data_IF_495827328577
#
_entry.id   IF_495827328577
#
_cell.length_a   1.000
_cell.length_b   1.000
_cell.length_c   1.000
_cell.angle_alpha   90.00
_cell.angle_beta   90.00
_cell.angle_gamma   90.00
#
_symmetry.space_group_name_H-M   'P 1'
#
loop_
_entity.id
_entity.type
_entity.pdbx_description
1 polymer ?
#
# COMPACT_ATOMS: atom_id res chain seq x y z
N UNK A 1 41.32 -10.12 15.50
CA UNK A 1 40.78 -10.05 14.10
C UNK A 1 39.05 -10.25 14.87
N UNK A 2 38.16 -9.72 14.57
CA UNK A 2 36.86 -10.26 14.99
C UNK A 2 36.30 -10.97 14.03
N UNK A 3 35.57 -11.85 14.47
CA UNK A 3 34.19 -12.38 12.95
C UNK A 3 32.96 -11.48 12.73
N UNK A 4 32.57 -10.52 11.73
CA UNK A 4 31.48 -10.04 11.93
C UNK A 4 30.57 -11.39 11.14
N UNK A 5 29.38 -11.00 11.52
CA UNK A 5 28.14 -11.94 11.43
C UNK A 5 27.02 -11.25 10.86
N UNK A 6 26.33 -11.34 9.97
CA UNK A 6 25.30 -11.03 9.25
C UNK A 6 24.05 -11.71 9.16
N UNK A 7 23.05 -11.54 9.16
CA UNK A 7 21.71 -11.73 9.00
C UNK A 7 20.51 -10.85 8.41
N UNK A 8 20.19 -11.01 7.43
CA UNK A 8 18.84 -10.77 7.33
C UNK A 8 16.96 -10.61 7.87
N UNK A 9 16.69 -9.96 8.61
CA UNK A 9 15.72 -10.57 9.61
C UNK A 9 14.24 -10.48 8.61
N UNK A 10 14.47 -9.23 7.85
CA UNK A 10 13.02 -8.81 7.17
C UNK A 10 13.74 -8.00 6.15
N UNK A 11 12.62 -7.56 5.09
CA UNK A 11 12.74 -6.31 4.25
C UNK A 11 11.59 -5.66 4.18
N UNK A 12 11.84 -4.27 4.09
CA UNK A 12 10.92 -3.40 3.75
C UNK A 12 10.51 -2.64 2.56
N UNK A 13 9.60 -2.65 1.96
CA UNK A 13 9.04 -2.66 0.45
C UNK A 13 8.27 -2.16 0.49
N UNK A 14 7.57 -0.85 -0.64
CA UNK A 14 6.44 -0.74 -1.11
C UNK A 14 5.80 -2.06 -1.83
N UNK A 15 4.48 -1.65 -2.32
CA UNK A 15 3.78 -2.90 -2.72
C UNK A 15 4.14 -3.34 -4.31
N UNK A 16 4.94 -2.56 -5.20
CA UNK A 16 5.73 -2.67 -6.33
C UNK A 16 6.59 -3.25 -6.09
N UNK A 17 8.00 -2.97 -4.99
CA UNK A 17 8.79 -3.34 -4.62
C UNK A 17 9.08 -4.64 -4.06
N UNK A 18 7.64 -5.14 -3.35
CA UNK A 18 7.25 -6.29 -2.89
C UNK A 18 7.03 -7.30 -3.93
N UNK A 19 6.85 -7.32 -5.07
CA UNK A 19 6.72 -8.27 -6.34
C UNK A 19 8.28 -8.69 -6.42
N UNK A 20 9.38 -7.95 -6.46
CA UNK A 20 10.39 -8.11 -6.94
C UNK A 20 11.37 -8.81 -5.86
N UNK A 21 11.17 -8.33 -4.34
CA UNK A 21 11.77 -9.16 -3.03
C UNK A 21 10.68 -10.70 -3.04
N UNK A 22 9.50 -10.90 -3.24
CA UNK A 22 8.73 -11.65 -3.14
C UNK A 22 8.88 -13.18 -4.49
N UNK A 23 8.98 -12.52 -5.51
CA UNK A 23 9.38 -13.68 -6.57
C UNK A 23 7.81 -13.79 -6.84
N UNK A 24 6.77 -12.98 -6.32
CA UNK A 24 4.98 -13.11 -6.72
C UNK A 24 4.62 -12.13 -7.50
N UNK A 25 3.71 -11.69 -8.70
CA UNK A 25 3.52 -10.83 -9.35
C UNK A 25 2.82 -10.31 -8.51
N UNK A 26 2.72 -8.52 -8.40
CA UNK A 26 1.71 -7.74 -7.04
C UNK A 26 1.09 -7.65 -8.96
N UNK A 27 0.62 -7.88 -9.66
CA UNK A 27 0.01 -6.95 -10.91
C UNK A 27 -1.21 -8.44 -11.11
N UNK A 28 -2.57 -8.21 -11.44
CA UNK A 28 -3.76 -8.83 -12.02
C UNK A 28 -4.64 -9.56 -10.56
N UNK A 29 -5.26 -10.21 -11.14
CA UNK A 29 -6.07 -10.84 -9.69
C UNK A 29 -5.77 -10.97 -8.82
N UNK A 30 -4.32 -12.01 -8.78
CA UNK A 30 -3.47 -13.13 -8.01
C UNK A 30 -2.39 -11.82 -7.15
N UNK A 31 -2.48 -10.33 -6.65
CA UNK A 31 -1.99 -9.82 -6.19
C UNK A 31 -1.34 -10.10 -5.19
N UNK A 32 -1.47 -10.31 -4.39
CA UNK A 32 -0.99 -10.68 -3.04
C UNK A 32 -0.41 -11.72 -2.56
N UNK A 33 1.03 -12.02 -1.91
CA UNK A 33 1.72 -12.65 -1.42
C UNK A 33 1.15 -13.67 -0.74
N UNK A 34 0.70 -13.00 0.25
CA UNK A 34 -0.45 -13.51 1.68
C UNK A 34 -0.77 -14.66 1.17
N UNK A 35 -2.32 -13.79 0.51
CA UNK A 35 -3.20 -15.02 0.34
C UNK A 35 -3.14 -15.52 -1.13
N UNK A 36 -2.54 -15.32 -1.77
CA UNK A 36 -2.29 -16.19 -3.10
C UNK A 36 -3.41 -16.59 -4.06
N UNK A 37 -3.60 -17.48 -4.21
CA UNK A 37 -4.66 -17.71 -4.88
C UNK A 37 -6.35 -17.81 -4.04
N UNK A 38 -6.24 -17.50 -3.36
CA UNK A 38 -7.53 -17.49 -1.90
C UNK A 38 -7.70 -15.50 -1.94
N UNK A 39 -7.16 -14.94 -2.61
CA UNK A 39 -6.93 -12.98 -3.06
C UNK A 39 -8.75 -12.87 -3.31
N UNK A 40 -8.94 -12.73 -3.06
CA UNK A 40 -10.99 -11.72 -3.17
C UNK A 40 -10.21 -10.25 -4.53
N UNK A 41 -10.35 -11.14 -5.44
CA UNK A 41 -10.17 -9.49 -6.28
C UNK A 41 -11.61 -9.35 -7.40
N UNK A 42 -11.89 -8.37 -7.97
CA UNK A 42 -12.91 -7.82 -8.93
C UNK A 42 -12.58 -6.65 -9.49
N UNK A 43 -12.85 -6.49 -10.93
CA UNK A 43 -12.80 -5.10 -11.94
C UNK A 43 -14.31 -3.89 -11.40
N UNK A 44 -13.17 -3.04 -11.02
CA UNK A 44 -14.40 -1.93 -10.14
C UNK A 44 -13.61 -0.46 -10.54
N UNK A 45 -13.75 0.27 -11.71
CA UNK A 45 -13.79 1.65 -12.02
C UNK A 45 -12.06 1.52 -12.68
N UNK A 46 -12.64 0.83 -13.65
CA UNK A 46 -11.41 0.19 -14.67
C UNK A 46 -9.61 -0.33 -14.35
N UNK A 47 -10.46 -0.95 -12.59
CA UNK A 47 -8.65 -1.52 -12.14
C UNK A 47 -9.31 -2.64 -11.11
N UNK A 48 -8.31 -3.47 -11.02
CA UNK A 48 -8.81 -4.58 -10.28
C UNK A 48 -7.97 -4.05 -8.80
N UNK A 49 -9.52 -4.13 -8.33
CA UNK A 49 -9.29 -4.21 -6.59
C UNK A 49 -9.58 -5.51 -6.12
N UNK A 50 -9.02 -5.17 -4.38
CA UNK A 50 -8.82 -6.43 -3.48
C UNK A 50 -9.98 -6.21 -2.45
N UNK A 51 -10.71 -6.80 -2.37
CA UNK A 51 -11.52 -7.40 -1.40
C UNK A 51 -11.21 -8.12 -0.20
N UNK A 52 -12.63 -8.28 0.63
CA UNK A 52 -12.08 -9.48 1.37
C UNK A 52 -11.02 -9.27 2.32
N UNK A 53 -10.65 -8.00 2.79
CA UNK A 53 -9.71 -7.73 4.01
C UNK A 53 -10.51 -8.11 5.16
N UNK A 54 -11.74 -8.17 5.36
CA UNK A 54 -12.42 -8.05 6.38
C UNK A 54 -12.30 -9.71 6.95
N UNK A 55 -11.88 -10.93 6.10
CA UNK A 55 -11.35 -11.96 6.59
C UNK A 55 -10.24 -11.80 7.47
N UNK A 56 -9.93 -10.97 7.89
CA UNK A 56 -8.51 -10.73 8.73
C UNK A 56 -9.09 -10.18 10.16
N UNK A 57 -10.15 -9.88 10.14
CA UNK A 57 -10.24 -9.71 11.33
C UNK A 57 -11.19 -11.10 12.32
N UNK A 58 -10.49 -10.80 13.72
CA UNK A 58 -11.80 -11.33 14.69
C UNK A 58 -13.15 -12.05 14.52
N UNK A 59 -13.15 -13.32 14.75
CA UNK A 59 -14.65 -13.86 14.40
C UNK A 59 -15.65 -12.91 15.44
N UNK A 60 -15.49 -12.42 16.37
CA UNK A 60 -16.11 -11.56 16.97
C UNK A 60 -16.66 -10.09 16.94
N UNK A 61 -15.47 -9.53 15.85
CA UNK A 61 -15.84 -8.35 15.30
C UNK A 61 -16.76 -7.73 14.39
N UNK A 62 -17.73 -6.91 14.83
CA UNK A 62 -18.74 -6.30 14.84
C UNK A 62 -18.86 -5.99 13.27
N UNK A 63 -17.85 -5.81 12.65
CA UNK A 63 -17.46 -5.42 11.39
C UNK A 63 -18.03 -6.82 10.06
N UNK A 64 -17.64 -7.96 10.36
CA UNK A 64 -18.30 -9.05 9.98
C UNK A 64 -19.71 -9.43 9.62
N UNK A 65 -20.19 -9.09 10.06
CA UNK A 65 -21.89 -8.81 9.98
C UNK A 65 -22.12 -7.33 9.30
N UNK A 66 -21.62 -6.19 9.10
CA UNK A 66 -21.93 -5.18 7.89
C UNK A 66 -21.90 -5.21 7.06
N UNK A 67 -22.64 -5.81 6.27
CA UNK A 67 -22.88 -6.62 5.00
C UNK A 67 -22.80 -4.90 4.19
N UNK A 68 -24.46 -4.48 4.73
CA UNK A 68 -24.89 -3.42 4.10
C UNK A 68 -23.20 -1.99 4.36
N UNK A 69 -22.65 -1.31 4.99
CA UNK A 69 -21.32 -1.26 4.97
C UNK A 69 -20.04 -1.15 3.80
N UNK A 70 -20.33 -2.61 3.76
CA UNK A 70 -19.27 -3.31 2.07
C UNK A 70 -19.43 -3.76 1.31
N UNK A 71 -19.36 -4.93 1.07
CA UNK A 71 -19.21 -5.44 -0.06
C UNK A 71 -20.88 -6.08 -0.58
N UNK A 72 -22.01 -5.54 0.62
CA UNK A 72 -23.31 -6.17 0.68
C UNK A 72 -23.26 -8.04 1.09
N UNK A 73 -21.94 -8.40 1.57
CA UNK A 73 -22.35 -9.69 1.86
C UNK A 73 -21.75 -9.66 3.25
N UNK A 74 -22.18 -10.85 4.11
CA UNK A 74 -21.74 -10.75 6.12
C UNK A 74 -20.18 -12.01 5.37
N UNK A 75 -19.58 -11.90 6.46
CA UNK A 75 -18.03 -11.95 6.35
C UNK A 75 -17.52 -12.99 7.24
N UNK A 76 -17.94 -14.35 6.72
CA UNK A 76 -17.95 -15.79 7.25
C UNK A 76 -16.88 -16.87 6.86
N UNK A 77 -16.11 -16.40 6.14
CA UNK A 77 -14.65 -16.93 5.40
C UNK A 77 -13.74 -16.90 6.41
N UNK A 78 -12.90 -18.17 6.41
CA UNK A 78 -11.84 -18.39 7.05
C UNK A 78 -10.63 -17.01 6.93
N UNK A 79 -10.11 -17.07 7.48
CA UNK A 79 -8.86 -15.99 7.26
C UNK A 79 -8.26 -16.86 6.24
N UNK A 80 -7.18 -16.19 4.53
CA UNK A 80 -6.52 -17.14 3.83
C UNK A 80 -5.24 -18.17 4.72
N UNK A 81 -5.08 -18.83 3.86
CA UNK A 81 -4.01 -19.96 4.73
C UNK A 81 -2.75 -19.18 4.84
N UNK A 82 -2.07 -19.28 5.69
CA UNK A 82 -0.81 -18.84 6.03
C UNK A 82 0.11 -20.32 4.76
N UNK A 83 1.58 -19.54 4.32
CA UNK A 83 2.07 -20.23 3.76
C UNK A 83 3.56 -20.19 4.49
N UNK A 84 3.90 -21.44 5.11
CA UNK A 84 5.13 -21.36 5.33
C UNK A 84 6.38 -21.31 4.17
N UNK A 85 7.45 -21.00 4.38
CA UNK A 85 8.66 -20.58 3.96
C UNK A 85 9.39 -21.54 3.08
N UNK A 86 9.43 -22.58 3.90
CA UNK A 86 9.19 -24.15 3.33
C UNK A 86 8.56 -24.56 1.96
N UNK A 87 7.17 -24.37 2.75
CA UNK A 87 6.35 -24.55 1.22
C UNK A 87 6.80 -23.91 0.43
N UNK A 88 6.95 -22.42 0.41
CA UNK A 88 6.81 -21.75 -0.68
C UNK A 88 8.25 -22.15 -1.48
N UNK A 89 9.45 -22.08 -0.54
CA UNK A 89 10.64 -22.92 -1.24
C UNK A 89 10.44 -24.22 -2.22
N UNK A 90 9.38 -25.05 -1.57
CA UNK A 90 9.33 -26.26 -2.28
C UNK A 90 8.61 -25.76 -3.57
N UNK A 91 7.45 -25.30 -3.92
CA UNK A 91 7.12 -25.07 -4.73
C UNK A 91 8.02 -24.01 -5.41
N UNK A 92 8.85 -23.06 -5.21
CA UNK A 92 9.60 -22.35 -6.26
C UNK A 92 10.34 -23.25 -6.60
N UNK A 93 11.28 -24.51 -6.01
CA UNK A 93 12.10 -25.71 -6.69
C UNK A 93 11.15 -26.48 -7.72
N UNK A 94 10.07 -26.69 -7.92
CA UNK A 94 9.63 -27.37 -8.99
C UNK A 94 8.78 -26.27 -10.20
N UNK A 95 9.88 -25.65 -9.93
CA UNK A 95 9.53 -24.08 -11.72
C UNK A 95 10.66 -23.59 -12.04
N UNK A 96 10.78 -23.65 -13.55
CA UNK A 96 11.95 -23.48 -14.36
C UNK A 96 11.92 -21.98 -14.58
N UNK A 97 12.27 -21.05 -13.69
CA UNK A 97 12.68 -19.65 -14.06
C UNK A 97 13.49 -20.31 -14.89
N UNK A 98 13.30 -19.29 -16.40
CA UNK A 98 14.33 -18.56 -17.06
C UNK A 98 15.44 -17.52 -17.18
N UNK A 99 16.94 -18.07 -16.96
CA UNK A 99 18.19 -16.97 -16.18
C UNK A 99 17.79 -15.52 -16.64
N UNK A 100 17.75 -14.74 -15.69
CA UNK A 100 17.63 -13.31 -15.54
C UNK A 100 18.74 -12.81 -16.84
N UNK A 101 17.69 -12.00 -17.70
CA UNK A 101 18.58 -10.92 -18.51
C UNK A 101 18.54 -11.85 -19.82
N UNK A 102 17.93 -12.53 -20.12
CA UNK A 102 17.81 -13.11 -21.69
C UNK A 102 16.57 -12.91 -22.13
N UNK A 103 16.52 -12.30 -23.67
CA UNK A 103 14.80 -12.47 -24.19
C UNK A 103 13.98 -13.54 -24.18
N UNK A 104 12.68 -13.89 -23.13
CA UNK A 104 12.21 -14.54 -23.37
C UNK A 104 10.52 -14.51 -23.71
N UNK A 105 10.39 -15.04 -24.20
CA UNK A 105 9.06 -15.33 -24.80
C UNK A 105 8.35 -14.71 -24.00
N UNK A 106 7.06 -13.68 -24.21
CA UNK A 106 6.78 -12.78 -22.98
C UNK A 106 5.25 -13.75 -22.04
N UNK A 107 5.21 -14.89 -22.13
CA UNK A 107 4.31 -15.56 -21.78
C UNK A 107 4.73 -16.32 -20.80
N UNK A 108 3.88 -16.50 -19.49
CA UNK A 108 4.54 -17.31 -18.11
C UNK A 108 4.03 -18.48 -18.20
N UNK A 109 4.68 -19.40 -18.47
CA UNK A 109 3.28 -20.71 -18.06
C UNK A 109 2.89 -21.04 -17.19
N UNK A 110 1.65 -21.08 -17.59
CA UNK A 110 0.28 -21.65 -16.37
C UNK A 110 0.73 -22.40 -15.17
N UNK A 111 1.82 -23.14 -15.48
CA UNK A 111 2.49 -23.95 -14.56
C UNK A 111 2.68 -23.20 -13.24
N UNK A 112 3.49 -21.68 -13.72
CA UNK A 112 4.04 -20.91 -12.88
C UNK A 112 3.15 -20.11 -11.82
N UNK A 113 1.64 -20.61 -12.33
CA UNK A 113 0.72 -19.46 -11.45
C UNK A 113 1.07 -17.77 -11.51
N UNK A 114 1.17 -17.14 -10.46
CA UNK A 114 1.64 -15.75 -9.99
C UNK A 114 3.37 -15.93 -10.36
N UNK A 115 3.97 -16.30 -9.84
CA UNK A 115 5.35 -16.35 -9.72
C UNK A 115 5.83 -16.01 -10.82
N UNK A 116 6.98 -15.21 -10.60
CA UNK A 116 7.31 -14.03 -11.72
C UNK A 116 9.45 -14.53 -11.94
N UNK A 117 9.90 -14.70 -10.79
CA UNK A 117 11.04 -15.60 -10.29
C UNK A 117 11.08 -16.13 -9.30
N UNK A 118 12.77 -17.10 -8.94
CA UNK A 118 12.55 -17.65 -7.32
C UNK A 118 13.55 -16.28 -6.94
N UNK A 119 12.61 -15.97 -6.03
CA UNK A 119 13.93 -15.00 -4.72
C UNK A 119 15.25 -15.21 -4.80
N UNK A 120 16.52 -14.41 -4.57
CA UNK A 120 17.71 -14.89 -4.35
C UNK A 120 17.47 -15.19 -2.67
N UNK A 121 16.95 -14.15 -2.05
CA UNK A 121 16.93 -14.49 -0.48
C UNK A 121 16.80 -16.40 0.09
N UNK A 122 15.38 -16.65 -0.73
CA UNK A 122 16.20 -18.16 -0.59
C UNK A 122 17.29 -19.29 -0.95
N UNK A 123 18.48 -18.40 -1.34
CA UNK A 123 19.36 -18.76 -1.16
C UNK A 123 20.67 -19.21 0.18
N UNK A 124 19.75 -18.37 1.32
CA UNK A 124 19.96 -18.04 2.12
C UNK A 124 19.50 -19.38 2.87
N UNK A 125 20.35 -19.78 3.95
CA UNK A 125 19.82 -21.42 4.27
C UNK A 125 18.43 -21.17 5.51
N UNK A 126 18.59 -20.11 6.12
CA UNK A 126 17.55 -19.78 7.34
C UNK A 126 16.11 -18.85 6.51
N UNK A 127 16.12 -18.19 5.62
CA UNK A 127 15.23 -17.41 5.15
C UNK A 127 13.80 -17.98 5.16
N UNK A 128 13.51 -19.28 4.88
CA UNK A 128 12.18 -20.19 4.52
C UNK A 128 11.80 -20.56 5.60
N UNK A 129 12.68 -20.55 7.00
CA UNK A 129 12.67 -20.65 8.46
C UNK A 129 12.25 -19.00 8.99
N UNK A 130 11.77 -18.63 8.58
CA UNK A 130 11.41 -16.75 8.70
C UNK A 130 9.76 -17.25 8.68
N UNK A 131 8.83 -16.56 9.68
CA UNK A 131 7.81 -16.47 9.98
C UNK A 131 7.71 -15.11 9.23
N UNK A 132 8.48 -13.65 8.98
CA UNK A 132 7.78 -12.64 8.79
C UNK A 132 9.14 -12.12 7.50
N UNK A 133 8.99 -12.43 6.28
CA UNK A 133 9.97 -12.13 5.55
C UNK A 133 9.66 -10.79 5.16
N UNK A 134 8.71 -10.13 4.67
CA UNK A 134 8.36 -9.28 3.92
C UNK A 134 7.59 -8.49 4.82
N UNK A 135 7.72 -7.12 5.12
CA UNK A 135 7.15 -6.21 5.26
C UNK A 135 6.30 -5.03 4.45
N UNK A 136 5.53 -4.54 4.58
CA UNK A 136 5.14 -3.24 3.68
C UNK A 136 5.50 -2.23 4.20
N UNK A 137 6.09 -1.19 3.73
CA UNK A 137 6.63 0.16 3.81
C UNK A 137 5.14 1.53 4.01
N UNK A 138 4.84 1.13 5.31
CA UNK A 138 3.75 1.70 5.87
C UNK A 138 3.85 3.09 5.27
N UNK A 139 5.14 3.64 5.37
CA UNK A 139 5.08 5.40 5.03
C UNK A 139 4.31 5.55 3.65
N UNK A 140 4.50 4.95 2.90
CA UNK A 140 3.94 5.45 1.40
C UNK A 140 2.25 4.64 1.21
N UNK A 141 2.57 3.64 2.13
CA UNK A 141 1.01 3.01 2.30
C UNK A 141 0.36 4.12 2.83
N UNK A 142 0.40 4.54 4.17
CA UNK A 142 -0.54 5.30 4.55
C UNK A 142 -0.59 6.83 3.86
N UNK A 143 0.20 7.37 3.17
CA UNK A 143 0.43 8.62 2.36
C UNK A 143 -0.64 8.04 1.85
N UNK A 144 -0.76 7.13 0.72
CA UNK A 144 -1.52 7.04 -0.56
C UNK A 144 -2.83 6.70 0.07
N UNK A 145 -3.03 6.37 1.27
CA UNK A 145 -4.27 5.72 1.82
C UNK A 145 -5.07 7.37 2.17
N UNK A 146 -4.29 8.36 3.14
CA UNK A 146 -4.46 9.98 3.40
C UNK A 146 -4.94 10.47 2.08
N UNK A 147 -3.75 10.64 1.11
CA UNK A 147 -4.19 11.61 -0.24
C UNK A 147 -5.72 11.05 -0.79
N UNK A 148 -5.62 10.04 -0.93
CA UNK A 148 -7.32 9.34 -1.38
C UNK A 148 -8.10 10.06 -0.44
N UNK A 149 -7.83 9.44 0.96
CA UNK A 149 -9.62 10.02 1.67
C UNK A 149 -9.92 11.79 1.18
N UNK A 150 -8.62 12.19 2.03
CA UNK A 150 -8.46 14.13 1.79
C UNK A 150 -9.11 14.32 0.40
N UNK A 151 -8.90 13.76 -0.40
CA UNK A 151 -8.84 14.05 -2.04
C UNK A 151 -10.25 13.66 -2.35
N UNK A 152 -11.11 12.33 -1.79
CA UNK A 152 -12.64 12.27 -1.80
C UNK A 152 -13.42 12.87 -0.95
N UNK A 153 -13.21 13.00 0.17
CA UNK A 153 -13.74 14.04 1.48
C UNK A 153 -14.00 15.16 1.08
N UNK A 154 -12.82 16.28 0.93
CA UNK A 154 -13.14 17.15 -0.13
C UNK A 154 -13.22 17.63 -1.25
N UNK A 155 -13.94 16.43 -2.52
CA UNK A 155 -14.30 16.44 -3.64
C UNK A 155 -13.07 17.40 -4.41
N UNK A 156 -11.51 16.90 -4.30
CA UNK A 156 -10.66 17.82 -5.07
C UNK A 156 -10.87 16.97 -6.59
N UNK A 157 -11.12 17.73 -7.80
CA UNK A 157 -11.13 17.60 -9.31
C UNK A 157 -9.95 16.59 -9.08
N UNK A 158 -10.24 15.44 -10.03
CA UNK A 158 -8.63 14.42 -10.64
C UNK A 158 -8.25 14.02 -8.97
N UNK A 159 -8.78 14.14 -7.79
CA UNK A 159 -8.02 12.99 -6.85
C UNK A 159 -9.14 11.99 -6.86
N UNK A 160 -10.46 12.86 -6.21
CA UNK A 160 -11.46 12.29 -5.23
C UNK A 160 -11.70 10.51 -6.00
N UNK A 161 -12.03 9.95 -5.18
CA UNK A 161 -12.54 8.86 -5.54
C UNK A 161 -14.21 8.39 -5.98
N UNK A 162 -14.94 9.18 -5.53
CA UNK A 162 -16.11 9.43 -6.24
C UNK A 162 -16.23 9.76 -7.27
N UNK A 163 -16.26 9.02 -7.57
CA UNK A 163 -16.40 8.97 -9.67
C UNK A 163 -17.85 8.68 -10.32
N UNK A 164 -18.18 8.74 -11.26
CA UNK A 164 -19.64 8.29 -12.20
C UNK A 164 -18.82 6.50 -12.60
N UNK A 165 -17.91 6.22 -12.52
CA UNK A 165 -17.50 4.75 -12.94
C UNK A 165 -17.58 4.07 -11.51
N UNK A 166 -17.27 4.82 -10.05
CA UNK A 166 -17.61 3.89 -9.16
C UNK A 166 -19.08 4.22 -8.61
N UNK A 167 -19.94 5.08 -9.10
CA UNK A 167 -20.88 5.27 -8.60
C UNK A 167 -21.61 3.78 -9.09
N UNK A 168 -21.52 3.98 -10.24
CA UNK A 168 -21.83 2.69 -11.25
C UNK A 168 -21.82 1.49 -11.21
N UNK A 169 -20.48 1.20 -10.19
CA UNK A 169 -20.19 -0.22 -10.42
C UNK A 169 -20.69 -0.14 -8.98
N UNK A 170 -21.28 0.61 -7.72
CA UNK A 170 -21.89 0.68 -6.55
C UNK A 170 -23.32 0.22 -7.30
N UNK A 171 -24.30 0.76 -8.14
CA UNK A 171 -25.15 -0.39 -8.80
C UNK A 171 -25.28 -1.05 -8.90
N UNK A 172 -24.16 -1.59 -9.76
CA UNK A 172 -23.62 -3.12 -10.66
C UNK A 172 -23.65 -3.90 -9.28
N UNK A 173 -22.71 -3.73 -8.41
CA UNK A 173 -22.80 -4.52 -6.83
C UNK A 173 -24.35 -4.44 -6.02
N UNK A 174 -25.11 -3.66 -6.25
CA UNK A 174 -26.53 -3.50 -5.61
C UNK A 174 -25.99 -2.85 -4.24
N UNK A 175 -25.09 -2.23 -3.96
CA UNK A 175 -24.68 -2.01 -2.13
C UNK A 175 -25.39 -0.49 -2.57
N UNK A 176 -25.24 0.21 -1.52
CA UNK A 176 -25.07 1.81 -1.12
C UNK A 176 -25.97 2.60 -2.21
N UNK A 177 -27.12 2.61 -1.97
CA UNK A 177 -28.42 3.05 -3.13
C UNK A 177 -28.23 4.21 -3.00
N UNK A 178 -28.08 5.19 -2.05
CA UNK A 178 -27.88 6.58 -1.91
C UNK A 178 -26.89 7.03 -2.75
N UNK A 179 -25.86 6.37 -2.57
CA UNK A 179 -25.18 6.52 -3.66
C UNK A 179 -24.90 6.69 -5.47
N UNK A 180 -26.21 5.78 -5.30
CA UNK A 180 -26.26 5.68 -7.14
C UNK A 180 -26.09 7.20 -8.09
N UNK A 181 -26.60 6.89 -9.16
CA UNK A 181 -26.54 7.59 -10.34
C UNK A 181 -27.94 8.22 -10.30
N UNK A 182 -28.84 9.38 -10.27
CA UNK A 182 -29.65 10.11 -10.51
C UNK A 182 -29.98 10.11 -11.97
N UNK A 183 -30.95 9.10 -12.61
CA UNK A 183 -31.16 9.27 -13.84
C UNK A 183 -31.23 10.66 -14.41
N UNK A 184 -32.09 11.84 -13.50
CA UNK A 184 -33.11 12.80 -13.94
C UNK A 184 -32.66 13.56 -13.89
N UNK A 185 -31.51 14.08 -13.62
CA UNK A 185 -30.40 15.43 -13.15
C UNK A 185 -29.12 15.95 -14.59
N UNK A 186 -29.68 16.60 -15.52
CA UNK A 186 -28.53 17.09 -16.44
C UNK A 186 -27.08 17.11 -15.82
N UNK A 187 -26.72 17.25 -14.40
CA UNK A 187 -25.77 16.93 -13.83
C UNK A 187 -25.47 15.52 -13.36
N UNK A 188 -24.87 14.65 -14.45
CA UNK A 188 -24.15 13.44 -14.25
C UNK A 188 -23.65 12.71 -13.14
N UNK A 189 -23.67 13.71 -12.14
CA UNK A 189 -23.23 13.74 -10.54
C UNK A 189 -24.32 13.76 -9.59
N UNK A 190 -24.79 12.75 -9.19
CA UNK A 190 -26.22 13.26 -8.29
C UNK A 190 -25.79 13.97 -7.00
N UNK A 191 -26.32 14.37 -5.96
CA UNK A 191 -26.03 15.02 -5.10
C UNK A 191 -24.57 14.74 -4.49
N UNK A 192 -24.41 15.42 -3.74
CA UNK A 192 -23.01 15.54 -2.96
C UNK A 192 -23.49 14.11 -2.12
N UNK A 193 -21.89 13.17 -2.46
CA UNK A 193 -22.15 12.31 -1.25
C UNK A 193 -22.01 12.49 0.24
N UNK A 194 -22.49 11.94 1.21
CA UNK A 194 -22.87 12.21 2.31
C UNK A 194 -21.70 12.25 3.07
N UNK A 195 -20.54 11.63 2.46
CA UNK A 195 -19.25 12.41 3.32
C UNK A 195 -18.45 13.09 2.38
N UNK A 196 -18.71 13.73 1.37
CA UNK A 196 -18.01 15.21 1.11
C UNK A 196 -18.70 16.50 1.56
N UNK A 197 -17.66 17.08 2.28
CA UNK A 197 -17.39 18.10 3.06
C UNK A 197 -18.40 19.50 2.35
N UNK A 198 -19.09 20.48 2.78
CA UNK A 198 -19.95 21.46 2.79
C UNK A 198 -18.91 22.73 2.45
N UNK A 199 -18.92 23.69 1.66
CA UNK A 199 -17.79 24.49 1.09
C UNK A 199 -17.12 24.96 2.64
N UNK A 200 -18.19 25.41 4.06
CA UNK A 200 -17.90 26.32 5.33
C UNK A 200 -16.89 24.99 5.80
N UNK A 201 -17.06 23.78 5.81
CA UNK A 201 -16.80 22.79 6.59
C UNK A 201 -14.77 22.67 5.66
N UNK A 202 -15.05 22.27 4.77
CA UNK A 202 -13.63 22.44 3.81
C UNK A 202 -12.98 23.63 4.26
N UNK A 203 -13.74 24.60 4.60
CA UNK A 203 -12.31 25.97 5.10
C UNK A 203 -12.09 25.96 6.84
N UNK A 204 -12.97 25.22 7.55
CA UNK A 204 -12.73 25.15 9.11
C UNK A 204 -11.81 23.53 8.99
N UNK A 205 -11.55 22.93 8.12
CA UNK A 205 -10.66 21.46 8.16
C UNK A 205 -9.77 22.26 7.39
N UNK A 206 -9.18 22.95 6.49
CA UNK A 206 -8.49 23.28 5.73
C UNK A 206 -7.55 23.89 6.79
N UNK A 207 -8.00 24.91 7.72
CA UNK A 207 -7.53 25.86 8.78
C UNK A 207 -6.85 24.56 9.67
N UNK A 208 -7.98 23.39 10.28
CA UNK A 208 -7.33 22.59 11.59
C UNK A 208 -6.43 22.33 10.98
N UNK A 209 -6.08 21.61 9.64
CA UNK A 209 -4.69 20.88 9.20
C UNK A 209 -3.59 22.03 9.19
N UNK A 210 -3.78 23.14 8.97
CA UNK A 210 -2.73 24.04 8.76
C UNK A 210 -1.99 24.32 9.69
N UNK A 211 -3.10 24.37 11.48
CA UNK A 211 -2.26 24.07 12.53
C UNK A 211 -1.92 23.08 13.49
N UNK A 212 -2.17 21.99 12.72
CA UNK A 212 -1.64 21.04 13.50
C UNK A 212 -0.08 20.77 13.18
N UNK A 213 1.32 21.07 14.53
CA UNK A 213 2.20 20.93 14.05
C UNK A 213 2.48 19.26 14.72
N UNK A 214 3.83 18.58 14.13
CA UNK A 214 3.92 17.56 14.38
C UNK A 214 5.66 17.73 14.87
N UNK A 215 5.99 16.54 15.83
CA UNK A 215 7.29 16.71 16.52
C UNK A 215 7.90 16.88 15.07
N UNK A 216 9.06 17.71 15.11
CA UNK A 216 10.26 17.90 13.75
C UNK A 216 11.16 16.92 13.60
N UNK A 217 11.39 16.48 12.61
CA UNK A 217 12.37 15.13 12.29
C UNK A 217 11.48 14.08 10.91
N UNK A 218 10.15 13.66 11.14
CA UNK A 218 9.53 13.07 10.40
C UNK A 218 8.35 13.55 10.07
N UNK A 219 7.89 13.75 8.68
CA UNK A 219 6.92 13.97 8.23
C UNK A 219 6.15 14.95 6.87
N UNK A 220 4.80 14.92 6.18
CA UNK A 220 4.70 15.01 4.79
C UNK A 220 3.94 16.20 5.46
N UNK A 221 3.59 17.20 4.92
CA UNK A 221 3.09 18.77 5.30
C UNK A 221 1.90 18.48 4.09
N UNK A 222 0.93 19.06 4.37
CA UNK A 222 -0.15 18.88 3.40
C UNK A 222 -0.04 20.52 2.78
N UNK A 223 0.11 20.36 1.61
CA UNK A 223 -0.23 21.55 1.02
C UNK A 223 -1.27 22.02 0.38
N UNK A 224 -2.23 22.89 0.54
CA UNK A 224 -3.85 23.06 0.64
C UNK A 224 -3.72 23.93 -0.75
N UNK A 225 -2.63 24.14 -1.66
CA UNK A 225 -2.56 24.68 -3.23
C UNK A 225 -2.91 23.60 -4.05
N UNK A 226 -2.13 22.21 -4.20
CA UNK A 226 -2.47 20.94 -4.31
C UNK A 226 -2.69 19.86 -4.27
N UNK A 227 -3.51 20.24 -3.23
CA UNK A 227 -4.24 19.06 -2.14
C UNK A 227 -2.92 17.92 -1.94
N UNK A 228 -2.16 18.23 -1.59
CA UNK A 228 -0.51 17.48 -1.62
C UNK A 228 -0.01 16.83 -0.43
N UNK A 229 0.66 15.94 0.16
CA UNK A 229 1.68 15.57 0.81
C UNK A 229 2.61 15.93 0.43
N UNK A 230 2.96 16.62 0.82
CA UNK A 230 4.60 17.67 0.56
C UNK A 230 5.83 17.17 1.72
N UNK A 231 6.95 16.45 1.10
CA UNK A 231 8.14 16.08 2.22
C UNK A 231 8.52 17.29 2.37
N UNK A 232 8.83 17.22 3.57
CA UNK A 232 10.02 18.36 4.14
C UNK A 232 10.82 17.54 5.20
N UNK A 233 11.59 17.14 4.26
CA UNK A 233 12.88 16.14 5.44
C UNK A 233 13.34 14.44 4.82
N UNK A 234 14.58 14.93 5.22
CA UNK A 234 15.00 13.05 4.80
C UNK A 234 14.23 12.00 6.11
N UNK A 235 13.71 11.14 5.05
CA UNK A 235 13.17 9.94 5.85
C UNK A 235 14.15 9.00 6.90
N UNK A 236 14.05 9.25 7.66
CA UNK A 236 15.00 8.19 8.56
C UNK A 236 13.91 6.97 8.79
N UNK A 237 14.36 6.07 8.63
CA UNK A 237 14.26 4.35 8.47
C UNK A 237 13.56 4.20 9.96
N UNK A 238 12.16 3.78 9.93
CA UNK A 238 11.76 2.91 11.36
C UNK A 238 13.46 3.46 12.39
N UNK A 239 12.18 3.87 13.44
CA UNK A 239 13.35 3.96 14.84
C UNK A 239 12.64 2.97 15.56
N UNK A 240 13.12 0.99 14.76
CA UNK A 240 13.52 0.86 15.85
C UNK A 240 14.50 0.00 16.32
N UNK A 241 15.26 1.78 16.99
CA UNK A 241 16.15 1.19 17.68
C UNK A 241 16.15 0.21 18.92
N UNK A 242 16.21 -1.00 19.37
CA UNK A 242 16.68 -1.43 20.57
C UNK A 242 17.87 -0.70 20.80
N UNK A 243 17.82 0.22 21.99
CA UNK A 243 19.34 0.97 22.03
C UNK A 243 19.08 0.04 23.07
N UNK A 244 20.30 -0.93 23.47
CA UNK A 244 21.51 -1.70 24.13
C UNK A 244 22.00 -0.54 24.65
N UNK A 245 21.89 -0.57 25.96
CA UNK A 245 22.20 1.18 26.51
C UNK A 245 23.70 1.16 26.35
N UNK A 246 24.16 2.06 25.87
CA UNK A 246 25.84 2.17 26.02
C UNK A 246 25.80 4.00 24.91
N UNK A 247 26.01 4.62 25.23
CA UNK A 247 26.98 6.17 24.40
C UNK A 247 26.21 6.90 23.63
N UNK A 248 25.35 7.79 24.52
CA UNK A 248 24.77 8.46 24.13
C UNK A 248 25.29 9.92 23.38
N UNK A 249 26.91 9.94 23.00
CA UNK A 249 27.54 10.87 22.97
C UNK A 249 28.01 10.80 20.98
N UNK A 250 27.76 9.29 20.41
CA UNK A 250 27.87 9.49 18.78
C UNK A 250 26.79 10.16 18.25
N UNK A 251 25.69 9.81 18.78
CA UNK A 251 24.24 10.34 18.24
C UNK A 251 24.20 11.44 17.67
N UNK A 252 25.08 12.73 19.02
CA UNK A 252 24.61 14.03 18.06
C UNK A 252 26.00 14.44 17.46
N UNK A 253 27.15 13.39 16.93
CA UNK A 253 27.95 14.00 16.27
C UNK A 253 27.58 13.66 15.08
N UNK A 254 26.50 12.76 14.87
CA UNK A 254 25.94 12.31 13.24
C UNK A 254 25.31 13.45 13.29
N UNK A 255 24.19 14.20 13.98
CA UNK A 255 23.32 15.41 13.91
C UNK A 255 23.88 16.41 13.09
N UNK A 256 24.85 16.46 13.89
CA UNK A 256 25.92 17.67 13.20
C UNK A 256 26.40 17.58 11.58
N UNK A 257 26.60 16.26 11.28
CA UNK A 257 27.74 16.59 9.99
C UNK A 257 26.61 16.44 9.05
N UNK A 258 25.28 16.13 9.21
CA UNK A 258 23.62 15.90 8.35
C UNK A 258 23.63 17.67 7.92
N UNK A 259 23.89 19.01 9.02
CA UNK A 259 22.82 19.67 8.63
C UNK A 259 24.09 20.51 7.80
N UNK A 260 25.32 20.60 7.50
CA UNK A 260 26.36 20.75 6.92
C UNK A 260 25.94 20.17 5.25
N UNK A 261 25.85 19.31 5.04
CA UNK A 261 25.90 18.90 3.44
C UNK A 261 24.12 19.02 2.95
N UNK A 262 23.40 19.37 3.45
CA UNK A 262 22.66 20.06 2.98
C UNK A 262 22.22 21.17 2.01
N UNK A 263 23.52 21.20 0.66
CA UNK A 263 23.38 22.40 -0.05
C UNK A 263 23.12 21.71 -1.79
N UNK A 264 21.93 21.92 -1.86
CA UNK A 264 22.09 21.39 -3.21
C UNK A 264 22.35 20.23 -4.36
N UNK A 265 21.08 19.34 -4.50
CA UNK A 265 20.60 19.13 -6.24
C UNK A 265 19.26 18.42 -6.16
N UNK A 266 18.63 19.85 -6.82
CA UNK A 266 17.20 19.61 -7.77
C UNK A 266 17.53 18.68 -8.65
N UNK A 267 16.85 17.32 -8.43
CA UNK A 267 16.82 16.54 -9.68
C UNK A 267 15.48 16.64 -10.35
N UNK A 268 15.49 17.45 -11.25
CA UNK A 268 14.37 17.57 -11.98
C UNK A 268 13.08 16.10 -12.62
N UNK A 269 12.57 15.09 -12.15
CA UNK A 269 12.31 14.44 -12.58
C UNK A 269 10.93 14.68 -13.29
N UNK A 270 11.14 15.44 -14.57
CA UNK A 270 9.89 15.85 -15.94
C UNK A 270 10.31 13.86 -16.38
N UNK A 271 8.80 13.07 -16.18
CA UNK A 271 8.44 12.48 -16.92
C UNK A 271 8.96 10.90 -16.03
N UNK A 272 7.51 10.57 -15.69
CA UNK A 272 7.05 9.07 -15.34
C UNK A 272 5.55 9.07 -15.17
N UNK A 273 4.95 8.57 -16.00
CA UNK A 273 3.49 8.76 -16.93
C UNK A 273 2.93 8.10 -15.48
N UNK A 274 1.77 8.38 -14.98
CA UNK A 274 0.25 7.85 -14.20
C UNK A 274 0.49 6.11 -15.03
N UNK A 275 0.03 5.23 -13.79
CA UNK A 275 -0.34 4.08 -13.80
C UNK A 275 -1.23 3.87 -12.69
#
# INVERSE_FOLDING_TARGET
MFTLRAAVMWTVNDFPAYAMVSGWSTKGYMACPVCKEDVTSGWYTGKVCYLGHRRWLPWDHEWLEKDKEFDGNTERRLTPREWSGDEILEQLNHLDFAPFGKTVSRTRPSTHLNWTHKPMFFELPYWSKLKLRHNLDVMHVEKNVFDTLVGTILDIEGKTKDTIKARLDLERMGIRRGLWMNRDSDKARGDLAFFSMKPNDKKEFLKFVSFVKFPDGFLYKYDARDGSLARRGIACWSCQLSLDVSNRKASRRAEKKCTQQGKARRINYRGLGSI
#
